data_IF_741405399230
#
_entry.id   IF_741405399230
#
_cell.length_a   1.000
_cell.length_b   1.000
_cell.length_c   1.000
_cell.angle_alpha   90.00
_cell.angle_beta   90.00
_cell.angle_gamma   90.00
#
_symmetry.space_group_name_H-M   'P 1'
#
loop_
_entity.id
_entity.type
_entity.pdbx_description
1 polymer ?
#
# COMPACT_ATOMS: atom_id res chain seq x y z
N UNK A 1 -16.50 -14.89 10.38
CA UNK A 1 -16.66 -15.27 11.72
C UNK A 1 -16.48 -14.51 13.03
N UNK A 2 -16.67 -15.03 14.00
CA UNK A 2 -16.45 -14.13 15.11
C UNK A 2 -15.08 -13.93 15.95
N UNK A 3 -14.70 -12.58 16.67
CA UNK A 3 -13.20 -12.92 17.51
C UNK A 3 -13.10 -14.09 18.53
N UNK A 4 -14.31 -14.68 18.88
CA UNK A 4 -13.99 -15.92 20.03
C UNK A 4 -13.97 -16.76 19.02
N UNK A 5 -13.98 -16.70 17.99
CA UNK A 5 -14.18 -17.87 16.89
C UNK A 5 -12.74 -18.29 16.28
N UNK A 6 -12.09 -17.05 16.43
CA UNK A 6 -11.06 -16.87 15.68
C UNK A 6 -9.88 -17.04 16.75
N UNK A 7 -10.15 -17.17 17.98
CA UNK A 7 -9.14 -17.16 19.14
C UNK A 7 -9.16 -18.35 18.95
N UNK A 8 -10.31 -19.47 19.11
CA UNK A 8 -10.27 -20.67 19.32
C UNK A 8 -9.93 -21.51 17.69
N UNK A 9 -9.90 -21.07 16.57
CA UNK A 9 -8.99 -21.26 15.52
C UNK A 9 -7.47 -21.74 15.63
N UNK A 10 -7.17 -19.83 17.06
CA UNK A 10 -5.87 -19.88 16.69
C UNK A 10 -5.43 -21.26 17.68
N UNK A 11 -5.97 -21.69 18.86
CA UNK A 11 -5.69 -22.14 20.18
C UNK A 11 -5.60 -23.38 19.77
N UNK A 12 -6.86 -24.00 18.50
CA UNK A 12 -7.13 -25.50 18.64
C UNK A 12 -6.28 -26.15 17.16
N UNK A 13 -6.27 -25.35 16.29
CA UNK A 13 -5.76 -25.57 14.84
C UNK A 13 -4.27 -26.13 15.13
N UNK A 14 -4.04 -27.42 14.48
CA UNK A 14 -2.42 -27.72 14.12
C UNK A 14 -1.57 -27.12 13.17
N UNK A 15 -1.43 -26.18 13.30
CA UNK A 15 -1.43 -24.69 12.13
C UNK A 15 0.36 -25.35 11.93
N UNK A 16 0.85 -25.62 10.71
CA UNK A 16 2.67 -25.71 10.15
C UNK A 16 3.33 -24.62 11.51
N UNK A 17 3.92 -24.97 11.76
CA UNK A 17 4.79 -24.06 12.73
C UNK A 17 4.30 -23.76 14.09
N UNK A 18 3.22 -24.59 15.00
CA UNK A 18 2.88 -24.55 16.23
C UNK A 18 2.16 -23.37 16.23
N UNK A 19 1.79 -22.64 17.63
CA UNK A 19 0.37 -22.11 18.17
C UNK A 19 0.53 -20.83 17.92
N UNK A 20 -0.63 -20.25 16.96
CA UNK A 20 -0.73 -18.77 16.64
C UNK A 20 -1.12 -17.65 17.53
N UNK A 21 -0.47 -16.36 17.44
CA UNK A 21 -1.20 -15.55 18.51
C UNK A 21 -1.71 -14.75 17.82
N UNK A 22 -3.47 -13.92 17.86
CA UNK A 22 -3.35 -12.79 16.92
C UNK A 22 -3.47 -11.70 17.09
N UNK A 23 -3.27 -11.60 15.89
CA UNK A 23 -2.98 -9.75 15.83
C UNK A 23 -4.37 -9.08 15.12
N UNK A 24 -4.78 -8.04 15.66
CA UNK A 24 -6.28 -7.58 14.80
C UNK A 24 -5.84 -6.36 14.35
N UNK A 25 -6.42 -6.34 12.85
CA UNK A 25 -6.22 -4.81 12.73
C UNK A 25 -7.68 -4.42 12.19
N UNK A 26 -7.47 -3.10 11.52
CA UNK A 26 -8.97 -2.50 11.29
C UNK A 26 -10.22 -3.51 10.47
N UNK A 27 -9.28 -4.45 9.29
CA UNK A 27 -9.69 -5.00 8.21
C UNK A 27 -9.74 -6.47 8.24
N UNK A 28 -8.70 -7.06 9.25
CA UNK A 28 -8.44 -8.41 9.47
C UNK A 28 -7.81 -8.87 10.85
N UNK A 29 -8.11 -10.00 10.48
CA UNK A 29 -7.31 -10.80 12.03
C UNK A 29 -5.80 -11.38 11.52
N UNK A 30 -4.73 -11.49 11.67
CA UNK A 30 -3.70 -11.97 11.27
C UNK A 30 -3.24 -12.98 12.23
N UNK A 31 -3.21 -13.90 11.88
CA UNK A 31 -2.84 -15.59 13.21
C UNK A 31 -1.54 -15.60 12.36
N UNK A 32 -0.38 -15.38 13.94
CA UNK A 32 1.09 -15.47 13.46
C UNK A 32 1.96 -16.36 14.52
N UNK A 33 2.75 -17.62 13.92
CA UNK A 33 3.34 -18.39 14.40
C UNK A 33 4.62 -18.12 14.27
N UNK A 34 5.67 -19.31 14.49
CA UNK A 34 7.09 -19.32 14.60
C UNK A 34 7.45 -18.86 13.42
N UNK A 35 6.81 -19.47 11.59
CA UNK A 35 7.16 -19.77 10.36
C UNK A 35 6.55 -18.72 9.52
N UNK A 36 5.15 -18.69 9.74
CA UNK A 36 3.66 -18.69 8.84
C UNK A 36 2.74 -17.10 9.46
N UNK A 37 2.55 -16.64 8.70
CA UNK A 37 1.39 -15.52 8.70
C UNK A 37 -0.44 -16.01 8.01
N UNK A 38 -1.03 -15.87 8.77
CA UNK A 38 -2.80 -16.67 8.21
C UNK A 38 -3.27 -15.22 8.58
N UNK A 39 -3.77 -14.13 7.47
CA UNK A 39 -4.62 -13.31 7.25
C UNK A 39 -5.76 -13.88 6.49
N UNK A 40 -6.76 -13.37 7.74
CA UNK A 40 -8.25 -13.34 7.19
C UNK A 40 -8.80 -12.40 7.92
N UNK A 41 -10.09 -11.91 6.23
CA UNK A 41 -10.52 -10.93 6.37
C UNK A 41 -12.19 -10.59 7.66
N UNK A 42 -12.19 -9.26 8.64
CA UNK A 42 -13.11 -9.32 9.18
C UNK A 42 -14.46 -8.94 9.01
N UNK A 43 -15.02 -9.27 9.40
CA UNK A 43 -16.86 -9.37 8.18
C UNK A 43 -17.25 -7.72 8.71
N UNK A 44 -16.27 -6.77 8.11
CA UNK A 44 -16.54 -5.05 7.71
C UNK A 44 -17.23 -4.88 6.75
N UNK A 45 -17.84 -3.80 7.21
CA UNK A 45 -18.81 -3.04 6.08
C UNK A 45 -18.43 -1.50 5.78
N UNK A 46 -17.35 -0.52 5.31
CA UNK A 46 -17.08 0.24 5.42
C UNK A 46 -17.29 0.76 4.01
N UNK A 47 -17.54 2.48 3.82
CA UNK A 47 -17.60 3.53 2.38
C UNK A 47 -16.54 3.04 1.25
N UNK A 48 -15.76 2.53 1.49
CA UNK A 48 -14.89 2.15 0.35
C UNK A 48 -14.55 0.56 0.09
N UNK A 49 -15.21 -0.26 1.69
CA UNK A 49 -14.52 -1.78 1.35
C UNK A 49 -15.78 -2.77 1.95
N UNK A 50 -16.39 -3.91 1.40
CA UNK A 50 -17.08 -4.51 1.64
C UNK A 50 -16.83 -6.35 1.76
N UNK A 51 -16.29 -6.20 2.95
CA UNK A 51 -16.02 -7.56 3.39
C UNK A 51 -16.56 -7.77 4.46
N UNK A 52 -18.56 -8.15 4.65
CA UNK A 52 -19.76 -8.84 5.00
C UNK A 52 -19.78 -9.97 4.67
N UNK A 53 -20.13 -10.38 3.90
CA UNK A 53 -20.10 -11.76 3.42
C UNK A 53 -18.97 -12.24 3.45
N UNK A 54 -19.15 -13.93 3.28
CA UNK A 54 -18.02 -14.96 2.97
C UNK A 54 -17.58 -15.06 1.79
N UNK A 55 -18.71 -14.60 0.89
CA UNK A 55 -18.19 -14.72 -0.67
C UNK A 55 -17.10 -13.21 -1.33
N UNK A 56 -17.56 -12.20 -0.39
CA UNK A 56 -16.41 -10.82 -0.63
C UNK A 56 -15.16 -11.24 -0.19
N UNK A 57 -15.28 -11.76 0.71
CA UNK A 57 -13.95 -12.11 1.79
C UNK A 57 -12.87 -13.05 0.79
N UNK A 58 -13.54 -14.14 0.24
CA UNK A 58 -13.39 -15.03 -0.97
C UNK A 58 -12.89 -14.58 -1.92
N UNK A 59 -13.26 -13.65 -2.63
CA UNK A 59 -12.90 -12.58 -3.96
C UNK A 59 -11.94 -11.83 -3.27
N UNK A 60 -11.92 -10.87 -2.04
CA UNK A 60 -10.78 -10.19 -1.66
C UNK A 60 -9.55 -10.86 -1.67
N UNK A 61 -9.66 -11.96 -0.81
CA UNK A 61 -8.52 -13.08 -0.29
C UNK A 61 -8.04 -13.57 -1.74
N UNK A 62 -8.44 -13.70 -2.62
CA UNK A 62 -8.39 -13.95 -3.71
C UNK A 62 -7.63 -13.08 -4.76
N UNK A 63 -7.83 -11.41 -4.57
CA UNK A 63 -7.55 -10.34 -5.18
C UNK A 63 -5.97 -10.37 -4.52
N UNK A 64 -5.72 -10.45 -2.94
CA UNK A 64 -4.70 -9.75 -2.45
C UNK A 64 -3.81 -10.98 -2.76
N UNK A 65 -4.03 -12.28 -2.49
CA UNK A 65 -2.87 -13.37 -3.02
C UNK A 65 -2.51 -12.90 -4.62
N UNK A 66 -3.20 -12.84 -5.50
CA UNK A 66 -2.92 -12.67 -6.71
C UNK A 66 -1.60 -11.48 -7.20
N UNK A 67 -2.36 -10.17 -6.48
CA UNK A 67 -2.27 -9.25 -6.46
C UNK A 67 -0.44 -8.98 -5.93
N UNK A 68 -0.65 -10.02 -4.46
CA UNK A 68 0.82 -9.23 -4.13
C UNK A 68 1.86 -10.90 -4.14
N UNK A 69 1.75 -11.77 -5.18
CA UNK A 69 2.18 -12.67 -5.89
C UNK A 69 3.18 -12.30 -6.95
N UNK A 70 2.94 -10.83 -7.79
CA UNK A 70 3.33 -10.11 -8.77
C UNK A 70 4.77 -9.82 -8.11
N UNK A 71 4.82 -9.50 -6.81
CA UNK A 71 6.22 -8.62 -5.88
C UNK A 71 6.53 -9.49 -5.03
N UNK A 72 5.93 -10.31 -4.34
CA UNK A 72 6.43 -11.33 -3.03
C UNK A 72 5.96 -12.95 -3.69
N UNK A 73 6.04 -13.52 -4.25
CA UNK A 73 5.56 -14.82 -5.03
C UNK A 73 6.17 -15.65 -3.40
N UNK A 74 7.40 -15.73 -2.78
CA UNK A 74 7.70 -16.72 -2.08
C UNK A 74 7.23 -16.65 -0.45
N UNK A 75 6.60 -15.44 -0.26
CA UNK A 75 5.73 -15.11 1.06
C UNK A 75 4.63 -15.70 0.65
N UNK A 76 3.94 -15.24 -0.45
CA UNK A 76 2.02 -15.48 -0.32
C UNK A 76 2.24 -17.14 -1.25
N UNK A 77 1.75 -17.95 -0.49
CA UNK A 77 2.18 -19.38 -0.32
C UNK A 77 0.46 -20.38 -0.86
N UNK A 78 -0.40 -19.93 0.01
CA UNK A 78 -1.67 -20.41 -0.38
C UNK A 78 -2.85 -19.92 -0.42
N UNK A 79 -4.09 -19.79 -0.55
CA UNK A 79 -5.39 -19.81 0.09
C UNK A 79 -6.20 -21.08 0.52
N UNK A 80 -6.45 -20.34 1.35
CA UNK A 80 -7.16 -21.63 2.15
C UNK A 80 -8.91 -21.52 2.52
N UNK A 81 -9.46 -22.51 2.40
CA UNK A 81 -10.84 -22.45 3.31
C UNK A 81 -10.90 -22.65 5.12
N UNK A 82 -11.63 -22.44 5.28
CA UNK A 82 -11.28 -22.49 6.81
C UNK A 82 -12.98 -23.24 6.69
N UNK A 83 -13.24 -24.66 7.52
CA UNK A 83 -14.04 -25.25 7.76
C UNK A 83 -13.97 -25.67 9.03
N UNK A 84 -15.67 -26.26 9.40
CA UNK A 84 -15.93 -27.13 10.76
C UNK A 84 -16.36 -28.11 10.37
N UNK A 85 -15.46 -28.95 11.01
CA UNK A 85 -15.88 -30.52 10.63
C UNK A 85 -16.93 -30.69 11.40
N UNK A 86 -18.02 -31.67 11.28
CA UNK A 86 -18.80 -32.82 12.15
C UNK A 86 -18.64 -32.70 13.80
N UNK A 87 -16.78 -33.12 13.65
CA UNK A 87 -16.24 -32.72 15.26
C UNK A 87 -16.97 -32.17 16.44
N UNK A 88 -16.54 -30.67 15.11
CA UNK A 88 -16.76 -29.22 15.78
C UNK A 88 -15.10 -29.09 15.79
N UNK A 89 -14.28 -29.60 15.26
CA UNK A 89 -13.12 -29.33 14.93
C UNK A 89 -12.69 -28.04 13.64
N UNK A 90 -11.63 -27.73 13.94
CA UNK A 90 -11.44 -26.20 12.74
C UNK A 90 -10.76 -26.93 11.79
N UNK A 91 -10.92 -26.61 10.36
CA UNK A 91 -9.93 -27.29 9.31
C UNK A 91 -9.33 -26.42 8.36
N UNK A 92 -8.74 -26.33 8.19
CA UNK A 92 -7.84 -25.20 6.65
C UNK A 92 -7.40 -26.02 5.74
N UNK A 93 -8.26 -26.11 4.41
CA UNK A 93 -7.97 -26.85 3.09
C UNK A 93 -7.63 -25.68 2.24
N UNK A 94 -6.59 -26.53 1.91
CA UNK A 94 -6.19 -25.48 0.32
C UNK A 94 -7.31 -24.99 -0.99
N UNK A 95 -7.50 -24.26 -0.93
CA UNK A 95 -8.32 -24.16 -2.50
C UNK A 95 -7.74 -24.29 -3.72
N UNK A 96 -8.43 -24.58 -4.61
CA UNK A 96 -7.17 -24.81 -6.12
C UNK A 96 -7.60 -23.16 -6.60
N UNK A 97 -5.98 -22.59 -6.26
CA UNK A 97 -5.71 -21.36 -7.37
C UNK A 97 -6.31 -21.40 -8.82
N UNK A 98 -7.13 -20.56 -8.89
CA UNK A 98 -7.39 -19.86 -10.27
C UNK A 98 -6.38 -19.51 -10.76
N UNK A 99 -5.76 -20.40 -12.00
CA UNK A 99 -4.32 -19.66 -12.35
C UNK A 99 -4.93 -17.92 -13.32
N UNK A 100 -4.95 -17.02 -12.49
CA UNK A 100 -4.54 -15.75 -12.77
C UNK A 100 -3.36 -15.49 -13.57
N UNK A 101 -3.16 -15.71 -14.17
CA UNK A 101 -1.23 -15.52 -14.63
C UNK A 101 -1.15 -13.87 -14.99
N UNK A 102 -0.13 -13.68 -14.28
CA UNK A 102 0.76 -12.23 -14.04
C UNK A 102 1.62 -13.40 -15.45
N UNK A 103 1.77 -12.49 -16.43
CA UNK A 103 2.72 -12.68 -17.51
C UNK A 103 3.98 -13.56 -17.60
N UNK A 104 3.93 -14.88 -17.70
CA UNK A 104 4.86 -15.49 -17.62
C UNK A 104 6.16 -15.30 -18.98
N UNK A 105 7.29 -15.12 -19.08
CA UNK A 105 8.08 -14.27 -20.42
C UNK A 105 7.95 -15.40 -21.39
N UNK A 106 6.87 -15.72 -21.73
CA UNK A 106 6.54 -16.26 -23.44
C UNK A 106 6.48 -15.21 -24.10
N UNK A 107 7.03 -15.60 -25.59
CA UNK A 107 6.93 -15.36 -27.27
C UNK A 107 5.92 -16.15 -27.70
N UNK A 108 4.90 -15.59 -28.07
CA UNK A 108 3.42 -16.54 -28.67
C UNK A 108 2.55 -16.29 -29.00
N UNK A 109 1.84 -15.44 -29.58
CA UNK A 109 0.35 -15.28 -30.40
C UNK A 109 -0.45 -15.67 -29.04
N UNK A 110 -1.41 -14.16 -28.73
CA UNK A 110 -2.84 -13.88 -28.29
C UNK A 110 -3.40 -14.44 -27.52
N UNK A 111 -2.60 -14.78 -26.39
CA UNK A 111 -3.51 -15.00 -25.13
C UNK A 111 -4.40 -13.54 -24.81
N UNK A 112 -5.67 -13.34 -24.95
CA UNK A 112 -6.30 -12.73 -24.10
C UNK A 112 -6.09 -12.39 -22.54
N UNK A 113 -5.82 -11.79 -21.97
CA UNK A 113 -5.16 -11.55 -20.66
C UNK A 113 -6.66 -11.77 -19.82
N UNK A 114 -6.09 -12.58 -18.31
CA UNK A 114 -7.17 -12.85 -17.94
C UNK A 114 -7.09 -11.99 -16.63
N UNK A 115 -7.59 -10.83 -17.05
CA UNK A 115 -7.26 -9.81 -15.48
C UNK A 115 -8.71 -10.16 -14.67
N UNK A 116 -7.84 -10.08 -13.41
CA UNK A 116 -8.81 -10.64 -11.93
C UNK A 116 -9.68 -9.78 -12.18
N UNK A 117 -11.65 -9.85 -11.58
CA UNK A 117 -12.11 -9.20 -12.04
C UNK A 117 -12.59 -8.06 -11.08
N UNK A 118 -12.49 -6.86 -11.60
CA UNK A 118 -12.19 -5.24 -10.71
C UNK A 118 -13.44 -5.53 -9.47
N UNK A 119 -14.88 -5.89 -9.97
CA UNK A 119 -15.90 -6.40 -9.05
C UNK A 119 -16.27 -7.45 -8.49
N UNK A 120 -16.86 -8.00 -7.37
CA UNK A 120 -17.38 -9.10 -6.83
C UNK A 120 -17.95 -9.96 -8.15
N UNK A 121 -18.16 -10.87 -8.06
CA UNK A 121 -19.42 -11.59 -9.24
C UNK A 121 -20.09 -11.51 -8.67
N UNK A 122 -21.61 -11.45 -8.87
CA UNK A 122 -23.07 -11.44 -8.20
C UNK A 122 -23.08 -13.17 -7.79
N UNK A 123 -23.48 -12.91 -6.43
CA UNK A 123 -23.39 -14.24 -5.12
C UNK A 123 -24.46 -15.26 -5.88
N UNK A 124 -23.91 -16.39 -6.27
CA UNK A 124 -24.65 -17.47 -6.81
C UNK A 124 -24.81 -18.46 -6.02
N UNK A 125 -26.21 -18.77 -5.87
CA UNK A 125 -27.01 -19.10 -4.76
C UNK A 125 -26.69 -20.98 -5.33
N UNK A 126 -26.12 -21.71 -3.73
CA UNK A 126 -25.93 -22.76 -4.26
C UNK A 126 -24.56 -23.25 -4.87
N UNK A 127 -23.32 -22.39 -4.41
CA UNK A 127 -21.86 -23.13 -4.25
C UNK A 127 -21.84 -24.03 -3.48
N UNK A 128 -21.79 -25.22 -3.02
CA UNK A 128 -21.62 -26.28 -2.38
C UNK A 128 -20.37 -26.45 -1.55
N UNK A 129 -19.43 -25.54 -2.32
CA UNK A 129 -17.61 -25.56 -1.95
C UNK A 129 -17.42 -23.95 -1.01
N UNK A 130 -18.28 -23.40 0.17
CA UNK A 130 -18.02 -22.83 0.95
C UNK A 130 -17.58 -22.93 1.57
N UNK A 131 -16.30 -23.06 2.07
CA UNK A 131 -15.82 -22.42 3.81
C UNK A 131 -16.38 -21.57 4.47
N UNK A 132 -16.62 -21.17 6.11
CA UNK A 132 -16.88 -20.57 6.62
C UNK A 132 -16.43 -19.26 6.41
N UNK A 133 -15.10 -19.35 6.45
CA UNK A 133 -14.80 -18.09 5.65
C UNK A 133 -13.37 -18.51 5.51
N UNK A 134 -11.94 -17.77 4.62
CA UNK A 134 -11.22 -17.59 4.04
C UNK A 134 -9.76 -17.49 4.43
N UNK A 135 -8.65 -17.97 4.54
CA UNK A 135 -7.50 -17.48 5.06
C UNK A 135 -6.36 -17.22 3.58
N UNK A 136 -5.16 -16.11 3.87
CA UNK A 136 -4.21 -16.74 3.01
C UNK A 136 -2.94 -16.84 4.21
N UNK A 137 -2.57 -17.90 3.54
CA UNK A 137 -1.30 -18.58 4.24
C UNK A 137 -0.29 -18.15 3.86
N UNK A 138 0.82 -17.27 4.46
CA UNK A 138 1.86 -16.47 4.20
C UNK A 138 3.61 -17.22 5.02
N UNK A 139 4.47 -16.71 4.49
CA UNK A 139 5.69 -16.98 5.34
C UNK A 139 5.50 -15.35 6.51
N UNK A 140 5.72 -15.60 7.91
CA UNK A 140 6.23 -14.95 8.38
C UNK A 140 7.63 -14.30 8.13
N UNK A 141 7.46 -13.23 7.96
CA UNK A 141 8.74 -12.45 7.65
C UNK A 141 9.86 -11.58 9.37
N UNK A 142 10.54 -11.27 9.28
CA UNK A 142 11.37 -10.96 10.57
C UNK A 142 11.44 -9.48 10.65
N UNK A 143 10.61 -9.56 11.63
CA UNK A 143 10.21 -8.33 12.03
C UNK A 143 11.30 -6.39 11.74
N UNK A 144 12.33 -7.13 12.41
CA UNK A 144 13.72 -6.34 12.52
C UNK A 144 14.06 -5.98 10.99
N UNK A 145 13.82 -6.86 10.33
CA UNK A 145 14.07 -6.63 8.81
C UNK A 145 13.18 -5.21 7.71
N UNK A 146 11.84 -5.41 8.46
CA UNK A 146 10.84 -4.01 8.46
C UNK A 146 11.91 -2.95 8.11
N UNK A 147 11.47 -2.37 6.49
CA UNK A 147 12.19 -1.28 5.94
C UNK A 147 11.74 -0.04 7.03
N UNK A 148 10.76 0.65 7.43
CA UNK A 148 10.45 1.54 8.73
C UNK A 148 11.86 1.37 10.03
N UNK A 149 11.37 0.39 10.35
CA UNK A 149 12.77 0.22 11.65
C UNK A 149 14.22 0.17 11.14
N UNK A 150 14.38 -0.34 10.15
CA UNK A 150 15.49 -0.14 9.41
C UNK A 150 15.99 1.29 9.22
N UNK A 151 15.22 2.33 8.45
CA UNK A 151 15.21 3.79 8.48
C UNK A 151 15.06 4.64 10.04
N UNK A 152 14.63 4.03 10.62
CA UNK A 152 14.68 4.60 11.94
C UNK A 152 15.73 4.21 12.75
N UNK A 153 16.09 2.81 12.45
CA UNK A 153 17.30 2.79 13.65
C UNK A 153 18.76 3.00 13.00
N UNK A 154 18.76 3.32 11.55
CA UNK A 154 20.02 3.81 10.52
C UNK A 154 20.62 2.36 10.07
N UNK A 155 20.05 1.41 9.86
CA UNK A 155 20.69 0.26 9.69
C UNK A 155 20.29 -0.47 7.87
N UNK A 156 19.92 0.86 7.39
CA UNK A 156 19.82 0.51 5.65
C UNK A 156 21.16 0.83 5.01
N UNK A 157 21.00 -0.31 4.16
CA UNK A 157 22.61 -0.21 3.49
C UNK A 157 22.31 0.05 2.00
N UNK A 158 23.33 0.66 1.28
CA UNK A 158 23.07 0.74 -0.06
C UNK A 158 22.59 -0.28 -1.15
N UNK A 159 23.53 -1.59 -0.70
CA UNK A 159 23.14 -2.63 -1.33
C UNK A 159 21.39 -2.96 -1.85
N UNK A 160 20.99 -3.09 -0.37
CA UNK A 160 19.46 -2.91 -0.18
C UNK A 160 18.16 -2.09 -1.34
N UNK A 161 18.94 -0.83 -1.05
CA UNK A 161 18.18 0.43 -1.91
C UNK A 161 18.34 0.18 -3.68
N UNK A 162 19.84 -0.29 -4.03
CA UNK A 162 19.40 -0.76 -5.22
C UNK A 162 18.61 -2.20 -5.52
N UNK A 163 18.81 -2.68 -4.85
CA UNK A 163 18.03 -4.34 -5.12
C UNK A 163 16.48 -3.76 -5.39
N UNK A 164 15.91 -2.93 -4.22
CA UNK A 164 14.61 -2.35 -3.97
C UNK A 164 14.29 -1.93 -5.20
N UNK A 165 14.59 -0.53 -5.45
CA UNK A 165 14.99 0.29 -7.12
C UNK A 165 14.84 -0.32 -7.98
N UNK A 166 15.64 -1.86 -7.88
CA UNK A 166 15.85 -2.35 -9.89
C UNK A 166 14.80 -3.29 -9.73
N UNK A 167 14.16 -3.89 -8.23
CA UNK A 167 12.74 -5.15 -8.37
C UNK A 167 11.65 -3.93 -8.78
N UNK A 168 11.40 -2.34 -8.37
CA UNK A 168 10.14 -1.67 -8.66
C UNK A 168 10.23 -1.62 -10.15
N UNK A 169 11.54 -1.13 -10.43
CA UNK A 169 11.45 -0.82 -11.89
C UNK A 169 11.48 -1.55 -12.85
N UNK A 170 11.50 -2.86 -12.42
CA UNK A 170 11.18 -4.31 -13.32
C UNK A 170 9.85 -4.26 -12.93
N UNK A 171 8.99 -4.28 -12.14
CA UNK A 171 7.51 -4.54 -11.59
C UNK A 171 6.84 -3.60 -12.68
N UNK A 172 6.94 -2.12 -12.48
CA UNK A 172 6.60 -1.29 -13.01
C UNK A 172 6.68 -1.09 -15.01
N UNK A 173 7.66 -1.40 -15.12
CA UNK A 173 7.62 -1.87 -16.72
C UNK A 173 7.06 -3.03 -16.90
N UNK A 174 6.55 -4.15 -16.29
CA UNK A 174 6.43 -5.27 -16.57
C UNK A 174 5.13 -5.78 -16.39
N UNK A 175 4.32 -4.22 -15.52
CA UNK A 175 2.66 -4.75 -15.25
C UNK A 175 2.05 -3.80 -16.45
N UNK A 176 0.49 -3.46 -16.35
CA UNK A 176 -0.16 -2.90 -16.98
C UNK A 176 -0.08 -1.45 -16.94
N UNK A 177 -0.12 -1.18 -18.51
CA UNK A 177 -0.07 0.65 -18.33
C UNK A 177 -1.78 0.43 -18.67
N UNK A 178 -1.59 2.08 -17.86
CA UNK A 178 -3.27 2.27 -17.74
C UNK A 178 -3.55 3.71 -18.97
N UNK A 179 -4.00 3.51 -20.30
CA UNK A 179 -4.46 4.68 -20.60
C UNK A 179 -5.16 5.65 -20.04
N UNK A 180 -5.92 5.50 -19.26
CA UNK A 180 -6.62 6.86 -18.59
C UNK A 180 -5.98 7.60 -18.06
N UNK A 181 -5.73 9.03 -17.92
CA UNK A 181 -4.73 9.74 -17.49
C UNK A 181 -5.72 9.98 -15.77
N UNK A 182 -4.27 10.37 -14.75
CA UNK A 182 -4.77 11.23 -13.82
C UNK A 182 -5.82 12.73 -13.79
N UNK A 183 -6.56 12.79 -13.21
CA UNK A 183 -7.68 13.92 -13.34
C UNK A 183 -6.74 15.07 -12.59
N UNK A 184 -6.90 16.35 -12.87
CA UNK A 184 -6.07 17.34 -11.89
C UNK A 184 -7.15 17.82 -11.01
N UNK A 185 -8.44 17.14 -10.90
CA UNK A 185 -9.67 17.45 -10.16
C UNK A 185 -9.60 16.72 -9.22
N UNK A 186 -9.61 15.51 -9.27
CA UNK A 186 -8.93 14.30 -8.11
C UNK A 186 -8.27 14.55 -7.52
N UNK A 187 -6.69 15.01 -8.11
CA UNK A 187 -6.09 15.19 -7.15
C UNK A 187 -5.79 16.70 -6.56
N UNK A 188 -7.04 17.84 -6.42
CA UNK A 188 -7.30 18.54 -5.96
C UNK A 188 -8.21 18.31 -4.61
N UNK A 189 -9.11 17.05 -5.38
CA UNK A 189 -10.03 16.42 -4.19
C UNK A 189 -9.39 15.70 -3.51
N UNK A 190 -8.27 15.01 -3.16
CA UNK A 190 -7.10 14.23 -2.63
C UNK A 190 -6.52 14.93 -1.95
N UNK A 191 -6.47 16.20 -1.98
CA UNK A 191 -5.77 17.03 -1.06
C UNK A 191 -6.63 17.81 -0.16
N UNK A 192 -7.38 18.18 -0.63
CA UNK A 192 -8.94 18.87 0.25
C UNK A 192 -9.42 17.92 0.74
N UNK A 193 -9.15 16.77 0.85
CA UNK A 193 -9.73 15.86 2.00
C UNK A 193 -9.23 15.82 2.97
N UNK A 194 -7.74 16.60 3.17
CA UNK A 194 -7.18 16.35 4.52
C UNK A 194 -7.93 17.63 5.43
N UNK A 195 -9.21 18.73 4.41
CA UNK A 195 -10.13 19.14 5.32
C UNK A 195 -10.90 18.82 6.86
N UNK A 196 -11.51 17.42 6.44
CA UNK A 196 -11.87 16.40 6.98
C UNK A 196 -11.40 15.79 8.27
N UNK A 197 -10.12 16.45 8.71
CA UNK A 197 -9.50 16.40 10.07
C UNK A 197 -8.67 17.66 10.86
N UNK A 198 -9.28 18.87 9.67
CA UNK A 198 -8.60 20.25 10.39
C UNK A 198 -8.89 20.08 11.89
N UNK A 199 -10.11 20.30 12.19
CA UNK A 199 -9.80 20.24 14.17
C UNK A 199 -8.53 20.00 14.81
N UNK A 200 -8.63 18.23 14.36
CA UNK A 200 -7.67 17.40 14.85
C UNK A 200 -6.05 18.29 14.60
N UNK A 201 -5.87 18.50 13.63
CA UNK A 201 -4.90 19.13 13.02
C UNK A 201 -4.20 20.40 13.70
N UNK A 202 -5.17 21.40 14.27
CA UNK A 202 -5.28 22.39 14.66
C UNK A 202 -4.94 22.25 15.89
N UNK A 203 -5.65 21.20 16.99
CA UNK A 203 -5.27 20.87 18.30
C UNK A 203 -3.47 20.12 17.91
N UNK A 204 -3.18 19.78 17.13
CA UNK A 204 -1.73 18.65 17.34
C UNK A 204 -0.43 19.51 17.15
N UNK A 205 -1.18 20.46 15.86
CA UNK A 205 0.03 21.67 15.04
C UNK A 205 0.42 22.98 16.04
N UNK A 206 -1.41 23.57 16.21
CA UNK A 206 -1.38 24.87 16.93
C UNK A 206 -1.89 25.50 15.35
N UNK A 207 -2.37 27.15 16.00
CA UNK A 207 -2.42 27.61 14.35
C UNK A 207 -2.07 28.44 13.59
N UNK A 208 -0.84 28.33 14.06
CA UNK A 208 0.07 29.00 13.31
C UNK A 208 0.59 28.07 12.29
N UNK A 209 0.97 26.84 12.50
CA UNK A 209 2.00 25.58 11.82
C UNK A 209 0.63 25.33 10.79
N UNK A 210 -0.66 25.33 11.42
CA UNK A 210 -1.61 24.87 10.77
C UNK A 210 -1.52 25.55 9.23
N UNK A 211 -1.88 27.28 9.79
CA UNK A 211 -1.72 28.46 8.67
C UNK A 211 -0.81 27.96 7.68
N UNK A 212 0.49 27.53 7.72
CA UNK A 212 1.80 27.47 7.03
C UNK A 212 1.41 26.25 6.51
N UNK A 213 0.58 24.97 7.09
CA UNK A 213 0.20 24.08 6.16
C UNK A 213 -1.00 24.37 5.04
N UNK A 214 -1.54 25.26 5.33
CA UNK A 214 -3.01 25.20 4.36
C UNK A 214 -2.44 25.97 3.07
N UNK A 215 -1.41 26.80 3.14
CA UNK A 215 -0.63 27.89 2.75
C UNK A 215 -0.15 26.89 1.60
N UNK A 216 0.98 26.07 2.17
CA UNK A 216 1.85 24.66 1.13
C UNK A 216 0.36 23.69 0.25
N UNK A 217 -0.57 23.57 1.25
CA UNK A 217 -1.85 22.89 0.31
C UNK A 217 -2.07 23.87 -0.89
N UNK A 218 -2.49 25.05 -0.70
CA UNK A 218 -2.86 26.12 -1.71
C UNK A 218 -1.83 26.34 -2.71
N UNK A 219 -0.58 26.19 -2.21
CA UNK A 219 0.57 26.32 -3.66
C UNK A 219 0.48 24.76 -4.83
N UNK A 220 0.34 23.65 -3.81
CA UNK A 220 0.18 22.42 -4.39
C UNK A 220 -0.63 22.36 -5.24
N UNK A 221 -2.29 22.45 -4.81
CA UNK A 221 -3.22 22.68 -5.36
C UNK A 221 -3.12 23.78 -6.48
N UNK A 222 -2.73 25.12 -6.45
CA UNK A 222 -2.57 25.81 -7.39
C UNK A 222 -1.51 25.31 -8.96
N UNK A 223 -0.71 25.02 -8.12
CA UNK A 223 0.13 23.81 -9.62
C UNK A 223 -0.64 23.37 -10.07
N UNK A 224 -0.69 22.20 -9.66
CA UNK A 224 -1.69 21.28 -10.07
C UNK A 224 -2.99 21.58 -11.20
N UNK A 225 -3.52 22.42 -10.97
CA UNK A 225 -4.89 23.03 -11.21
C UNK A 225 -4.36 23.02 -13.35
N UNK A 226 -3.04 23.55 -13.75
CA UNK A 226 -2.99 23.52 -15.33
C UNK A 226 -2.07 22.39 -15.14
N UNK A 227 -1.78 21.31 -14.83
CA UNK A 227 -0.95 19.99 -15.38
C UNK A 227 -1.81 19.37 -15.92
N UNK A 228 -2.95 18.94 -16.56
CA UNK A 228 -3.82 17.94 -17.13
C UNK A 228 -3.26 17.57 -18.51
N UNK A 229 -2.31 18.44 -19.50
CA UNK A 229 -1.52 18.17 -20.59
C UNK A 229 -0.40 17.21 -20.37
N UNK A 230 0.48 17.31 -18.83
CA UNK A 230 1.11 16.79 -18.47
C UNK A 230 0.75 15.10 -18.08
N UNK A 231 -0.13 15.22 -17.23
CA UNK A 231 -0.70 14.05 -16.76
C UNK A 231 -0.84 13.22 -17.92
N UNK A 232 -1.56 13.98 -19.22
CA UNK A 232 -2.17 13.03 -20.71
C UNK A 232 -0.92 12.37 -20.89
N UNK A 233 -0.16 13.47 -21.30
CA UNK A 233 1.22 12.67 -22.11
C UNK A 233 1.80 11.82 -21.02
N UNK A 234 1.87 11.55 -19.53
CA UNK A 234 2.90 10.72 -19.35
C UNK A 234 1.79 9.53 -19.01
N UNK A 235 0.01 9.29 -18.83
CA UNK A 235 -0.21 8.09 -19.06
C UNK A 235 -0.55 7.34 -20.71
N UNK A 236 -0.37 8.57 -21.66
CA UNK A 236 -0.13 7.53 -23.10
C UNK A 236 1.66 7.34 -22.99
N UNK A 237 2.71 7.83 -22.51
CA UNK A 237 4.03 7.19 -22.60
C UNK A 237 4.14 5.91 -21.75
N UNK A 238 2.82 5.92 -20.79
CA UNK A 238 2.68 4.19 -20.27
C UNK A 238 3.38 4.66 -18.49
N UNK A 239 2.86 5.66 -18.02
CA UNK A 239 3.97 5.94 -16.44
C UNK A 239 3.25 5.58 -15.77
N UNK A 240 1.56 5.81 -16.35
CA UNK A 240 0.24 5.37 -15.31
C UNK A 240 0.15 4.24 -15.55
N UNK A 241 0.35 2.86 -14.34
CA UNK A 241 0.90 1.58 -14.36
C UNK A 241 -0.29 1.05 -13.08
N UNK A 242 -0.50 -0.68 -13.29
CA UNK A 242 -1.46 -1.26 -12.32
C UNK A 242 -0.75 -1.44 -11.04
N UNK A 243 -0.04 -0.66 -10.14
CA UNK A 243 1.19 -0.48 -9.01
C UNK A 243 0.72 -1.73 -7.84
N UNK A 244 1.35 -1.29 -6.67
CA UNK A 244 1.08 -1.39 -6.01
C UNK A 244 -0.24 -1.01 -5.40
N UNK A 245 -0.16 0.57 -4.94
CA UNK A 245 -1.22 1.66 -4.71
C UNK A 245 -0.99 2.22 -3.22
N UNK A 246 -0.18 1.50 -2.56
CA UNK A 246 0.25 1.64 -1.37
C UNK A 246 2.00 1.62 -0.68
N UNK A 247 2.68 1.81 -1.70
CA UNK A 247 4.00 1.20 -1.83
C UNK A 247 4.67 2.49 -0.58
N UNK A 248 4.73 2.01 0.89
CA UNK A 248 5.60 2.64 1.67
C UNK A 248 6.53 1.71 2.84
N UNK A 249 7.14 1.95 3.25
CA UNK A 249 8.02 1.76 4.07
C UNK A 249 7.74 0.46 5.30
N UNK A 250 6.56 0.69 5.34
CA UNK A 250 5.74 -0.56 6.08
C UNK A 250 5.58 -2.02 5.87
N UNK A 251 5.21 -1.69 4.38
CA UNK A 251 4.98 -2.76 3.49
C UNK A 251 6.53 -3.45 2.51
N UNK A 252 7.74 -3.44 3.34
CA UNK A 252 8.57 -3.33 3.04
C UNK A 252 9.81 -3.92 3.49
N UNK A 253 10.01 -5.62 3.35
CA UNK A 253 11.50 -6.26 4.17
C UNK A 253 12.66 -6.25 3.45
N UNK A 254 13.83 -5.54 4.05
CA UNK A 254 15.02 -5.69 3.42
C UNK A 254 15.72 -6.78 3.56
N UNK A 255 15.79 -8.48 3.53
CA UNK A 255 16.20 -9.45 3.72
C UNK A 255 17.60 -9.33 2.61
N UNK A 256 17.97 -10.20 3.50
CA UNK A 256 19.53 -10.86 2.98
C UNK A 256 19.89 -11.03 1.59
N UNK A 257 19.11 -11.94 1.24
CA UNK A 257 18.31 -12.45 0.13
C UNK A 257 17.96 -11.16 -1.33
N UNK A 258 16.74 -10.87 -0.34
CA UNK A 258 16.35 -9.80 -1.85
C UNK A 258 14.88 -8.88 -0.92
N UNK A 259 14.65 -7.65 -1.12
CA UNK A 259 13.96 -6.95 -0.96
C UNK A 259 12.26 -7.65 -1.07
N UNK A 260 11.64 -7.76 -0.44
CA UNK A 260 9.98 -8.42 -0.18
C UNK A 260 9.32 -6.67 -0.30
N UNK A 261 8.29 -6.66 -1.33
CA UNK A 261 7.36 -5.60 -0.93
C UNK A 261 6.07 -6.40 -1.58
N UNK A 262 5.00 -6.21 -0.35
CA UNK A 262 3.86 -6.98 0.11
C UNK A 262 2.52 -6.12 0.49
N UNK A 263 1.69 -6.29 0.58
CA UNK A 263 0.00 -5.67 1.31
C UNK A 263 -0.12 -4.17 -0.18
N UNK A 264 -0.47 -5.14 -1.21
CA UNK A 264 -0.72 -4.35 -2.42
C UNK A 264 -1.81 -4.01 -2.50
N UNK A 265 -2.60 -3.04 -2.73
CA UNK A 265 -3.67 -2.65 -2.51
C UNK A 265 -4.99 -3.33 -3.16
N UNK A 266 -6.03 -4.30 -2.67
CA UNK A 266 -6.92 -5.74 -3.14
C UNK A 266 -7.77 -5.08 -3.41
N UNK A 267 -8.95 -3.81 -3.14
CA UNK A 267 -10.11 -3.88 -3.12
C UNK A 267 -10.40 -2.52 -3.93
N UNK A 268 -9.66 -1.52 -4.31
CA UNK A 268 -10.04 -0.53 -5.37
C UNK A 268 -8.74 -0.65 -6.55
N UNK A 269 -9.45 -1.00 -7.66
CA UNK A 269 -8.26 -0.82 -8.78
C UNK A 269 -7.71 0.74 -9.18
N UNK A 270 -8.41 1.59 -9.28
CA UNK A 270 -8.48 3.23 -9.42
C UNK A 270 -7.49 3.48 -8.48
N UNK A 271 -7.46 2.96 -7.44
CA UNK A 271 -6.71 3.60 -6.59
C UNK A 271 -5.33 2.83 -6.32
N UNK A 272 -5.10 1.66 -7.34
CA UNK A 272 -4.22 0.93 -7.35
C UNK A 272 -3.48 1.42 -8.52
N UNK A 273 -3.93 1.84 -9.53
CA UNK A 273 -3.94 2.78 -10.54
C UNK A 273 -3.05 4.01 -10.56
N UNK A 274 -1.70 3.56 -10.73
CA UNK A 274 -1.23 5.06 -10.23
C UNK A 274 0.17 5.68 -11.00
N UNK A 275 0.38 6.69 -10.63
CA UNK A 275 1.35 7.62 -11.88
C UNK A 275 2.65 6.63 -11.04
N UNK A 276 3.71 6.05 -12.04
CA UNK A 276 5.03 6.15 -11.06
C UNK A 276 5.83 6.52 -10.27
N UNK A 277 5.73 8.22 -10.41
CA UNK A 277 6.31 9.30 -9.58
C UNK A 277 5.17 9.05 -8.49
N UNK A 278 4.26 9.23 -8.57
CA UNK A 278 3.50 9.09 -7.20
C UNK A 278 3.38 7.85 -6.30
N UNK A 279 3.47 6.43 -6.75
CA UNK A 279 3.79 5.26 -6.43
C UNK A 279 5.28 5.73 -5.14
N UNK A 280 6.66 6.24 -6.41
CA UNK A 280 7.67 6.55 -5.45
C UNK A 280 7.45 7.15 -5.12
N UNK A 281 7.05 8.53 -4.76
CA UNK A 281 7.14 9.56 -3.92
C UNK A 281 6.07 9.14 -2.58
N UNK A 282 5.22 8.01 -2.46
CA UNK A 282 5.04 8.01 -1.02
C UNK A 282 5.93 6.96 -0.41
N UNK A 283 6.95 6.20 -0.84
CA UNK A 283 7.76 5.66 -0.43
C UNK A 283 8.82 6.81 0.06
N UNK A 284 9.37 7.25 -0.85
CA UNK A 284 10.39 9.08 -0.61
C UNK A 284 10.11 8.81 0.54
N UNK A 285 8.65 9.69 0.99
CA UNK A 285 8.01 10.90 1.76
C UNK A 285 9.14 10.05 3.32
N UNK A 286 8.63 8.84 3.48
CA UNK A 286 9.15 7.75 4.77
C UNK A 286 10.58 8.12 4.78
N UNK A 287 11.66 8.34 3.86
CA UNK A 287 13.25 8.51 3.80
C UNK A 287 13.38 9.92 4.56
N UNK A 288 12.91 10.55 4.22
CA UNK A 288 12.92 12.12 4.55
C UNK A 288 12.12 12.39 5.87
N UNK A 289 10.88 11.75 6.22
CA UNK A 289 10.62 11.84 7.89
C UNK A 289 11.77 10.79 8.99
N UNK A 290 12.36 10.21 8.33
CA UNK A 290 13.32 9.63 9.05
C UNK A 290 14.85 10.35 8.86
N UNK A 291 14.60 11.29 8.68
CA UNK A 291 15.88 12.38 7.87
C UNK A 291 16.83 11.73 7.30
N UNK A 292 16.52 10.45 6.32
CA UNK A 292 17.75 9.55 5.63
C UNK A 292 17.30 10.45 3.96
N UNK A 293 17.68 11.57 3.72
CA UNK A 293 17.35 11.77 2.36
C UNK A 293 18.58 11.89 1.62
N UNK A 294 19.36 11.29 1.91
CA UNK A 294 20.86 10.96 1.00
C UNK A 294 20.50 9.82 0.64
N UNK A 295 20.17 8.78 1.46
CA UNK A 295 19.54 7.69 1.27
C UNK A 295 18.66 7.34 0.18
N UNK A 296 17.62 8.22 0.06
CA UNK A 296 16.17 8.61 -0.80
C UNK A 296 17.24 8.87 -1.94
N UNK A 297 17.97 9.86 -2.37
CA UNK A 297 18.61 10.08 -3.40
C UNK A 297 19.87 8.58 -4.37
N UNK A 298 19.72 7.59 -3.60
CA UNK A 298 20.42 6.36 -3.95
C UNK A 298 19.38 5.67 -4.42
N UNK A 299 18.08 5.55 -3.68
CA UNK A 299 16.73 4.80 -4.37
C UNK A 299 16.56 5.69 -5.73
N UNK A 300 16.63 6.54 -5.51
CA UNK A 300 15.66 7.84 -6.44
C UNK A 300 16.42 7.80 -7.74
N UNK A 301 18.01 7.80 -7.95
CA UNK A 301 18.36 7.70 -8.96
C UNK A 301 18.62 6.49 -9.68
N UNK A 302 19.07 5.14 -8.80
CA UNK A 302 19.04 4.22 -9.21
C UNK A 302 17.39 3.18 -9.78
N UNK A 303 16.45 3.79 -9.53
CA UNK A 303 14.91 3.70 -10.09
C UNK A 303 14.85 4.45 -11.27
N UNK A 304 15.15 5.36 -11.02
CA UNK A 304 14.71 6.16 -12.75
C UNK A 304 16.03 5.71 -13.75
N UNK A 305 16.92 5.38 -13.33
CA UNK A 305 17.76 5.03 -13.84
C UNK A 305 17.47 3.42 -14.50
N UNK A 306 17.12 3.04 -13.92
CA UNK A 306 16.57 1.72 -13.80
C UNK A 306 15.33 1.41 -14.93
N UNK A 307 14.23 2.19 -14.88
CA UNK A 307 13.21 2.30 -15.42
C UNK A 307 13.57 3.28 -17.15
N UNK A 308 14.51 3.75 -17.27
CA UNK A 308 14.81 4.28 -18.30
C UNK A 308 13.55 5.05 -18.88
N UNK A 309 13.41 6.33 -17.35
CA UNK A 309 12.49 7.14 -17.60
C UNK A 309 12.69 8.39 -17.89
N UNK A 310 12.64 8.86 -18.68
CA UNK A 310 13.31 10.89 -18.62
C UNK A 310 12.58 11.34 -17.70
N UNK A 311 13.71 12.28 -17.03
CA UNK A 311 13.31 13.32 -15.67
C UNK A 311 13.61 14.62 -16.48
N UNK A 312 12.10 15.00 -17.13
CA UNK A 312 12.36 16.48 -17.31
C UNK A 312 11.85 17.62 -16.82
N UNK A 313 12.63 18.41 -16.80
CA UNK A 313 12.27 19.57 -15.29
C UNK A 313 10.82 19.70 -14.84
N UNK A 314 9.63 19.11 -15.28
CA UNK A 314 8.32 19.09 -15.44
C UNK A 314 7.77 18.19 -14.95
N UNK A 315 8.58 16.91 -15.32
CA UNK A 315 8.11 15.82 -14.11
C UNK A 315 9.03 15.96 -12.57
N UNK A 316 9.99 16.55 -12.78
CA UNK A 316 10.92 16.85 -11.32
C UNK A 316 10.06 17.72 -10.32
N UNK A 317 8.78 18.65 -11.31
CA UNK A 317 8.03 19.73 -10.22
C UNK A 317 7.36 18.78 -10.20
N UNK A 318 6.48 17.60 -11.55
CA UNK A 318 5.19 16.78 -10.87
C UNK A 318 5.47 15.78 -9.35
N UNK A 319 7.29 15.41 -9.66
CA UNK A 319 7.68 14.48 -8.51
C UNK A 319 7.68 15.25 -7.24
N UNK A 320 7.87 16.53 -6.97
CA UNK A 320 7.42 17.29 -5.89
C UNK A 320 6.19 17.40 -5.52
N UNK A 321 5.61 18.26 -6.06
CA UNK A 321 3.43 17.71 -5.72
C UNK A 321 3.45 16.79 -5.50
N UNK A 322 4.02 15.03 -6.01
CA UNK A 322 3.26 14.14 -5.62
C UNK A 322 4.09 13.60 -4.07
N UNK A 323 5.06 14.39 -3.88
CA UNK A 323 5.66 14.36 -2.53
C UNK A 323 4.69 14.93 -1.45
N UNK A 324 4.52 16.19 -1.62
CA UNK A 324 3.90 17.03 -1.12
C UNK A 324 2.04 16.20 -0.74
N UNK A 325 1.63 15.71 -1.80
CA UNK A 325 0.43 15.09 -1.67
C UNK A 325 0.65 13.50 -0.30
N UNK A 326 1.64 13.06 -1.09
CA UNK A 326 2.13 11.90 0.21
C UNK A 326 2.10 11.82 1.46
N UNK A 327 2.93 13.36 1.58
CA UNK A 327 3.23 13.91 2.65
C UNK A 327 1.92 14.11 3.29
N UNK A 328 0.77 14.82 2.68
CA UNK A 328 -0.54 15.30 3.22
C UNK A 328 -1.16 13.62 3.68
N UNK A 329 -1.36 12.98 2.73
CA UNK A 329 -1.82 11.68 3.11
C UNK A 329 -1.47 11.19 4.22
N UNK A 330 -0.25 10.88 4.93
CA UNK A 330 0.53 10.55 5.85
C UNK A 330 0.27 11.12 7.41
N UNK A 331 -0.23 12.45 7.06
CA UNK A 331 -0.17 13.88 8.17
C UNK A 331 -2.03 13.36 8.58
N UNK A 332 -2.67 12.62 7.13
CA UNK A 332 -4.19 12.55 7.78
C UNK A 332 -4.27 11.53 8.44
N UNK A 333 -3.57 9.82 7.99
CA UNK A 333 -3.73 8.67 8.19
C UNK A 333 -2.97 9.05 10.17
N UNK A 334 -2.28 10.05 10.60
CA UNK A 334 -1.55 10.15 11.64
C UNK A 334 -2.34 10.82 12.50
N UNK A 335 -3.32 12.23 12.08
CA UNK A 335 -4.39 12.69 12.63
C UNK A 335 -5.84 11.93 13.09
N UNK A 336 -5.77 10.66 11.98
CA UNK A 336 -6.94 9.84 12.44
C UNK A 336 -6.59 8.51 13.20
N UNK A 337 -5.63 8.64 13.10
CA UNK A 337 -4.92 7.53 14.60
C UNK A 337 -4.54 8.23 15.68
N UNK A 338 -4.66 9.56 16.04
CA UNK A 338 -4.47 10.16 17.30
C UNK A 338 -6.00 10.71 17.39
N UNK A 339 -7.33 10.71 16.98
CA UNK A 339 -8.61 10.43 17.44
C UNK A 339 -8.68 9.41 17.86
N UNK A 340 -8.14 7.96 17.24
CA UNK A 340 -8.31 6.74 18.51
C UNK A 340 -7.64 5.95 19.43
N UNK A 341 -6.11 7.02 19.46
CA UNK A 341 -5.36 6.73 20.17
C UNK A 341 -5.79 6.97 21.70
N UNK A 342 -5.02 6.27 22.85
CA UNK A 342 -4.77 6.26 23.76
C UNK A 342 -4.03 7.79 24.48
N UNK A 343 -3.56 8.28 25.63
CA UNK A 343 -2.99 9.47 26.04
C UNK A 343 -1.37 9.19 25.92
N UNK A 344 -1.29 8.06 26.04
CA UNK A 344 0.46 7.55 25.64
C UNK A 344 1.18 7.54 24.39
N UNK A 345 0.05 7.35 24.02
CA UNK A 345 0.08 7.05 21.94
C UNK A 345 -0.13 8.77 21.51
N UNK A 346 -0.65 9.42 21.84
CA UNK A 346 -1.13 10.89 21.13
C UNK A 346 0.39 11.53 21.13
N UNK A 347 0.99 11.78 22.09
CA UNK A 347 2.11 12.61 22.48
C UNK A 347 2.98 11.89 21.13
N UNK A 348 3.62 10.74 20.87
CA UNK A 348 4.27 10.39 19.65
C UNK A 348 3.30 10.81 18.21
N UNK A 349 2.42 10.77 18.00
CA UNK A 349 1.36 10.72 17.28
C UNK A 349 1.63 12.58 17.02
N UNK A 350 1.40 13.56 17.61
CA UNK A 350 1.36 14.92 17.72
C UNK A 350 3.28 15.04 16.45
N UNK A 351 4.16 14.32 17.54
CA UNK A 351 5.55 14.57 17.09
C UNK A 351 5.30 14.26 15.48
N UNK A 352 4.63 13.11 15.18
CA UNK A 352 4.74 12.82 13.70
C UNK A 352 3.84 13.84 13.05
N UNK A 353 2.64 14.29 13.36
CA UNK A 353 1.78 15.01 12.70
C UNK A 353 2.90 16.35 12.18
N UNK A 354 3.93 17.42 13.46
CA UNK A 354 4.55 18.03 13.07
C UNK A 354 5.69 17.52 11.98
N UNK A 355 6.29 16.36 11.45
CA UNK A 355 7.14 16.46 11.10
C UNK A 355 6.75 16.04 9.24
N UNK A 356 5.41 15.23 9.54
CA UNK A 356 4.70 15.42 7.81
C UNK A 356 4.15 16.84 7.70
N UNK A 357 4.19 17.82 8.49
CA UNK A 357 3.62 18.90 7.93
C UNK A 357 4.75 19.54 7.67
N UNK A 358 5.38 19.39 8.12
CA UNK A 358 7.10 20.38 7.79
C UNK A 358 7.32 19.58 6.59
N UNK A 359 7.23 18.46 5.99
CA UNK A 359 7.90 17.78 5.14
C UNK A 359 6.96 18.39 3.92
N UNK A 360 5.34 18.51 4.04
CA UNK A 360 4.84 18.73 3.46
C UNK A 360 5.01 19.92 3.05
N UNK A 361 4.92 20.90 3.79
CA UNK A 361 5.61 22.23 3.52
C UNK A 361 7.04 22.92 2.46
N UNK A 362 7.74 21.87 2.87
CA UNK A 362 9.19 21.79 2.39
C UNK A 362 8.90 21.24 0.78
N UNK A 363 8.05 19.87 0.64
CA UNK A 363 7.61 19.78 -0.86
C UNK A 363 6.86 20.80 -1.61
N UNK A 364 5.92 21.32 -1.15
CA UNK A 364 4.84 22.39 -1.99
C UNK A 364 6.27 24.01 -1.90
N UNK A 365 6.48 24.30 -1.53
CA UNK A 365 7.63 25.20 -1.67
C UNK A 365 8.59 25.21 -2.74
N UNK A 366 9.07 23.59 -3.23
CA UNK A 366 9.61 23.48 -4.38
C UNK A 366 8.73 23.57 -5.54
N UNK A 367 7.91 23.81 -5.68
CA UNK A 367 6.58 24.07 -6.74
C UNK A 367 6.45 25.99 -7.12
N UNK A 368 7.07 26.47 -6.00
CA UNK A 368 6.78 28.14 -6.36
C UNK A 368 8.31 28.23 -7.56
N UNK A 369 7.67 29.18 -8.18
CA UNK A 369 8.69 29.78 -8.94
C UNK A 369 9.81 30.50 -8.78
N UNK A 370 11.26 29.74 -9.00
CA UNK A 370 12.68 30.21 -8.13
C UNK A 370 12.47 31.94 -8.60
N UNK A 371 12.50 32.67 -7.84
CA UNK A 371 12.70 34.33 -7.89
C UNK A 371 13.68 34.43 -8.61
N UNK A 372 14.03 35.03 -9.84
CA UNK A 372 15.08 35.25 -10.41
C UNK A 372 15.82 36.49 -10.43
#
# INVERSE_FOLDING_TARGET
>A
MTPQSIHQLAASLQLPGGPATVVETHTSWVLLNEDYAFKIKRPVKLSFLDFSSPELRRYYCEREFVLNRRLAPQVYLQLLAISREPSGEWSLQPLPTIPYTARGNGRGHTSRRRHFPSTPPPAKEGSLDMGIDYAIQMVRLPDDHQMHRLLASGHIKRRDLIELAQKLATFHRGTDHIDHPLRTEDLIFALADLETVTDELIGMLGPEDHRRLWAALDTAINYIRNQQPLLNRRAQHGWRVDGHGDLHSRNIFLLPEEPIIFDCLEYNDEWRWVDVLDELAFLCVDFDFYGKSTWRSVLERTYFEALDMPMAPEDRQLFHYFLAYRSSVRLKVTALKHQLANEDDRTKLIGQAVRYSLLTQRYADSLLPVEI
#
